data_IF_225089023227
#
_entry.id   IF_225089023227
#
_cell.length_a   1.000
_cell.length_b   1.000
_cell.length_c   1.000
_cell.angle_alpha   90.00
_cell.angle_beta   90.00
_cell.angle_gamma   90.00
#
_symmetry.space_group_name_H-M   'P 1'
#
loop_
_entity.id
_entity.type
_entity.pdbx_description
1 polymer ?
#
# COMPACT_ATOMS: atom_id res chain seq x y z
N UNK A 1 -8.45 11.57 -12.43
CA UNK A 1 -6.90 12.41 -11.66
C UNK A 1 -5.86 11.45 -11.92
N UNK A 2 -4.58 12.06 -11.99
CA UNK A 2 -3.66 11.39 -12.44
C UNK A 2 -2.90 11.41 -11.15
N UNK A 3 -1.63 10.17 -10.99
CA UNK A 3 -0.61 10.15 -10.06
C UNK A 3 -0.46 11.35 -9.44
N UNK A 4 0.48 12.34 -10.05
CA UNK A 4 1.54 13.61 -9.81
C UNK A 4 -0.12 13.83 -9.03
N UNK A 5 -0.75 14.40 -9.78
CA UNK A 5 -1.97 15.65 -9.38
C UNK A 5 -2.98 15.03 -7.62
N UNK A 6 -2.76 13.23 -7.63
CA UNK A 6 -3.19 12.98 -6.23
C UNK A 6 -1.93 12.82 -5.18
N UNK A 7 -0.58 12.93 -5.82
CA UNK A 7 0.83 13.41 -4.52
C UNK A 7 0.32 15.15 -4.38
N UNK A 8 0.50 15.73 -5.45
CA UNK A 8 0.43 17.16 -5.34
C UNK A 8 -0.98 17.40 -4.22
N UNK A 9 -2.23 17.36 -4.45
CA UNK A 9 -3.17 17.55 -3.82
C UNK A 9 -3.12 17.02 -2.20
N UNK A 10 -2.50 16.28 -2.20
CA UNK A 10 -2.31 15.31 -0.96
C UNK A 10 -1.54 15.94 0.19
N UNK A 11 -0.10 16.06 -0.51
CA UNK A 11 1.02 16.88 0.02
C UNK A 11 0.41 18.23 0.69
N UNK A 12 0.07 19.31 -0.73
CA UNK A 12 -0.27 20.53 -0.61
C UNK A 12 -1.62 20.40 0.70
N UNK A 13 -2.52 19.71 0.80
CA UNK A 13 -3.80 19.65 1.96
C UNK A 13 -2.99 19.79 3.39
N UNK A 14 -1.94 18.69 3.42
CA UNK A 14 -1.40 18.56 5.21
C UNK A 14 -0.22 19.54 5.35
N UNK A 15 0.42 19.88 4.37
CA UNK A 15 1.13 21.31 4.39
C UNK A 15 0.16 22.89 4.75
N UNK A 16 -0.67 22.38 4.16
CA UNK A 16 -2.17 23.62 4.63
C UNK A 16 -2.14 23.21 6.20
N UNK A 17 -2.48 22.06 7.12
CA UNK A 17 -2.90 21.83 8.32
C UNK A 17 -1.28 21.85 8.85
N UNK A 18 -0.01 22.53 9.27
CA UNK A 18 0.92 22.37 9.26
C UNK A 18 1.91 21.49 9.28
N UNK A 19 1.91 20.04 8.45
CA UNK A 19 2.83 19.05 8.30
C UNK A 19 3.90 19.52 7.57
N UNK A 20 4.87 18.98 7.85
CA UNK A 20 6.29 18.82 6.96
C UNK A 20 6.60 17.68 6.21
N UNK A 21 6.91 17.96 4.81
CA UNK A 21 7.01 17.00 3.98
C UNK A 21 8.34 16.29 4.63
N UNK A 22 8.08 15.02 3.87
CA UNK A 22 9.60 14.09 4.90
C UNK A 22 9.58 13.19 3.36
N UNK A 23 10.99 12.77 2.93
CA UNK A 23 11.55 12.30 2.02
C UNK A 23 10.89 10.65 2.10
N UNK A 24 10.72 10.43 1.02
CA UNK A 24 10.38 8.45 1.00
C UNK A 24 11.87 7.89 1.18
N UNK A 25 11.73 6.84 1.81
CA UNK A 25 12.67 6.25 2.43
C UNK A 25 12.75 5.14 1.68
N UNK A 26 13.89 4.17 1.91
CA UNK A 26 14.54 3.01 1.10
C UNK A 26 13.39 1.88 1.51
N UNK A 27 13.13 1.10 0.85
CA UNK A 27 12.18 -0.39 1.03
C UNK A 27 12.89 -1.12 1.76
N UNK A 28 14.27 -0.71 1.94
CA UNK A 28 14.98 -1.95 3.41
C UNK A 28 15.33 -1.11 4.58
N UNK A 29 14.31 -1.56 5.49
CA UNK A 29 14.55 -1.29 6.67
C UNK A 29 15.95 -0.95 7.50
N UNK A 30 16.32 0.30 8.01
CA UNK A 30 17.64 0.19 9.04
C UNK A 30 17.41 0.45 10.22
N UNK A 31 17.75 -0.12 10.69
CA UNK A 31 17.85 -0.64 12.05
C UNK A 31 16.82 -1.91 12.82
N UNK A 32 16.05 -2.31 12.21
CA UNK A 32 14.66 -3.20 12.62
C UNK A 32 15.26 -4.89 11.45
N UNK A 33 15.41 -5.47 12.38
CA UNK A 33 16.52 -6.86 11.58
C UNK A 33 14.56 -7.95 11.29
N UNK A 34 13.75 -7.20 12.09
CA UNK A 34 12.89 -8.54 12.44
C UNK A 34 11.98 -8.08 10.81
N UNK A 35 12.25 -7.44 10.16
CA UNK A 35 11.22 -7.19 9.31
C UNK A 35 12.36 -6.93 7.72
N UNK A 36 11.58 -7.69 6.67
CA UNK A 36 12.51 -7.76 5.56
C UNK A 36 12.46 -6.31 4.60
N UNK A 37 11.15 -5.78 4.88
CA UNK A 37 11.11 -4.27 3.88
C UNK A 37 10.24 -3.88 4.91
N UNK A 38 10.37 -2.40 4.23
CA UNK A 38 9.33 -1.42 4.44
C UNK A 38 7.79 -1.40 3.99
N UNK A 39 6.88 -1.75 5.28
CA UNK A 39 5.84 -2.39 5.38
C UNK A 39 4.68 -1.16 5.29
N UNK A 40 4.78 -0.19 5.68
CA UNK A 40 4.03 1.08 6.06
C UNK A 40 4.64 1.73 6.20
N UNK A 41 4.31 3.11 6.02
CA UNK A 41 4.72 4.46 6.11
C UNK A 41 5.51 5.13 7.14
N UNK A 42 4.79 4.81 8.50
CA UNK A 42 5.10 4.89 9.78
C UNK A 42 6.50 4.21 9.92
N UNK A 43 7.35 3.08 9.36
CA UNK A 43 8.11 2.07 9.28
C UNK A 43 9.56 2.76 9.92
N UNK A 44 9.94 3.98 9.11
CA UNK A 44 11.00 4.48 8.95
C UNK A 44 10.76 5.97 10.22
N UNK A 45 9.55 5.64 10.97
CA UNK A 45 9.34 6.65 11.87
C UNK A 45 9.41 6.09 13.15
N UNK A 46 9.70 5.07 13.38
CA UNK A 46 9.75 4.43 14.58
C UNK A 46 10.22 4.69 15.49
N UNK A 47 11.44 4.81 15.78
CA UNK A 47 12.29 5.78 17.14
C UNK A 47 11.64 7.29 17.13
N UNK A 48 11.20 7.88 16.59
CA UNK A 48 9.95 8.93 16.69
C UNK A 48 8.86 9.18 17.35
N UNK A 49 8.41 7.93 16.88
CA UNK A 49 6.91 7.07 17.59
C UNK A 49 6.89 6.93 19.00
N UNK A 50 8.18 5.84 19.22
CA UNK A 50 8.55 6.16 20.14
C UNK A 50 9.50 7.06 21.39
N UNK A 51 9.27 8.09 20.60
CA UNK A 51 9.27 9.89 21.63
C UNK A 51 10.85 10.04 21.29
N UNK A 52 11.45 9.90 20.53
CA UNK A 52 12.65 10.45 20.04
C UNK A 52 11.88 11.97 19.58
N UNK A 53 12.54 12.97 18.99
CA UNK A 53 12.16 14.54 18.64
C UNK A 53 12.93 14.02 17.28
N UNK A 54 11.90 14.48 16.43
CA UNK A 54 11.84 14.49 14.82
C UNK A 54 12.53 15.52 14.18
N UNK A 55 13.61 15.73 13.44
CA UNK A 55 14.07 17.33 12.98
C UNK A 55 13.34 17.93 12.32
N UNK A 56 12.45 18.03 11.92
CA UNK A 56 11.49 18.38 10.93
C UNK A 56 10.37 18.81 11.88
N UNK A 57 9.91 18.39 13.00
CA UNK A 57 8.84 18.86 14.41
C UNK A 57 7.79 17.61 14.17
N UNK A 58 6.87 17.88 14.74
CA UNK A 58 5.86 16.95 15.51
C UNK A 58 4.37 16.58 14.21
N UNK A 59 4.28 17.22 13.05
CA UNK A 59 3.31 16.76 11.88
C UNK A 59 4.52 16.82 11.07
N UNK A 60 3.88 15.69 10.21
CA UNK A 60 4.48 15.01 9.33
C UNK A 60 3.76 14.85 8.17
N UNK A 61 4.09 14.56 6.86
CA UNK A 61 3.39 13.95 5.84
C UNK A 61 4.34 13.90 4.57
N UNK A 62 3.83 12.68 3.66
CA UNK A 62 4.75 12.31 2.93
C UNK A 62 4.46 10.78 2.02
N UNK A 63 4.58 10.64 0.81
CA UNK A 63 4.78 9.06 0.26
C UNK A 63 5.78 8.11 0.38
N UNK A 64 5.49 6.83 0.96
CA UNK A 64 6.48 6.05 0.93
C UNK A 64 5.79 4.72 0.27
N UNK A 65 7.22 4.60 -0.33
CA UNK A 65 7.09 3.26 -0.79
C UNK A 65 6.98 2.10 0.21
N UNK A 66 6.39 1.16 -0.61
CA UNK A 66 6.03 -0.31 0.83
C UNK A 66 6.23 -1.54 -0.04
N UNK A 67 6.09 -2.15 0.26
CA UNK A 67 6.47 -3.85 -0.04
C UNK A 67 5.84 -5.13 1.14
N UNK A 68 4.93 -5.37 0.71
CA UNK A 68 4.29 -6.71 1.10
C UNK A 68 4.15 -7.95 1.02
N UNK A 69 4.82 -8.81 1.56
CA UNK A 69 5.10 -10.41 1.29
C UNK A 69 4.08 -11.15 1.17
N UNK A 70 3.47 -10.61 2.92
CA UNK A 70 2.27 -12.11 2.95
C UNK A 70 0.93 -12.18 2.04
N UNK A 71 1.26 -11.01 0.87
CA UNK A 71 -0.15 -10.90 -0.06
C UNK A 71 0.39 -11.30 -1.27
N UNK A 72 1.68 -11.83 -1.52
CA UNK A 72 1.64 -11.69 -2.89
C UNK A 72 1.58 -13.64 -3.30
N UNK A 73 0.91 -14.46 -2.59
CA UNK A 73 0.09 -15.34 -3.32
C UNK A 73 -1.42 -14.98 -3.48
N UNK A 74 -1.75 -13.95 -2.81
CA UNK A 74 -3.36 -13.23 -3.64
C UNK A 74 -2.79 -12.48 -4.95
N UNK A 75 -1.86 -12.23 -5.10
CA UNK A 75 -1.82 -11.39 -6.18
C UNK A 75 -2.22 -11.95 -7.28
N UNK A 76 -3.15 -11.42 -7.82
CA UNK A 76 -3.98 -11.62 -9.46
C UNK A 76 -5.32 -11.12 -9.63
N UNK A 77 -5.46 -10.84 -8.28
CA UNK A 77 -6.97 -10.04 -8.04
C UNK A 77 -7.10 -8.92 -8.28
N UNK A 78 -8.24 -7.93 -8.32
CA UNK A 78 -7.97 -6.69 -8.50
C UNK A 78 -7.49 -5.79 -8.00
N UNK A 79 -7.06 -6.46 -6.33
CA UNK A 79 -6.79 -5.07 -5.43
C UNK A 79 -5.25 -5.29 -4.29
N UNK A 80 -4.86 -6.12 -4.55
CA UNK A 80 -3.75 -6.70 -4.09
C UNK A 80 -2.63 -6.40 -4.92
N UNK A 81 -1.11 -5.56 -3.91
CA UNK A 81 -0.31 -5.65 -4.92
C UNK A 81 0.83 -5.62 -3.57
N UNK A 82 2.21 -6.03 -4.37
CA UNK A 82 3.45 -6.31 -3.75
C UNK A 82 3.95 -4.98 -3.31
N UNK A 83 4.40 -4.23 -3.95
CA UNK A 83 4.69 -3.13 -4.42
C UNK A 83 3.13 -1.63 -4.53
N UNK A 84 3.03 -0.89 -3.54
CA UNK A 84 2.91 0.12 -3.63
C UNK A 84 3.41 1.42 -2.96
N UNK A 85 2.60 2.60 -3.21
CA UNK A 85 2.88 3.51 -2.37
C UNK A 85 1.63 4.13 -1.07
N UNK A 86 2.42 4.50 0.02
CA UNK A 86 1.42 4.80 0.61
C UNK A 86 1.12 6.38 0.75
N UNK A 87 -0.02 6.73 0.99
CA UNK A 87 0.04 8.43 1.29
C UNK A 87 0.12 8.40 2.76
N UNK A 88 1.07 9.13 3.59
CA UNK A 88 0.88 9.34 5.07
C UNK A 88 1.13 10.19 5.75
N UNK A 89 0.38 10.37 6.54
CA UNK A 89 0.69 11.53 7.57
C UNK A 89 0.60 10.75 9.07
N UNK A 90 1.56 11.86 9.70
CA UNK A 90 1.45 11.19 11.25
C UNK A 90 2.00 12.61 11.92
N UNK A 91 1.65 12.47 13.37
CA UNK A 91 1.22 13.35 14.67
C UNK A 91 2.23 12.71 15.41
N UNK A 92 3.60 13.09 16.13
CA UNK A 92 4.50 12.72 17.00
C UNK A 92 3.97 13.80 18.11
N UNK A 93 2.79 12.93 19.22
CA UNK A 93 2.69 13.39 20.51
C UNK A 93 2.27 15.15 20.04
N UNK A 94 1.31 15.29 18.95
CA UNK A 94 0.53 16.95 19.18
C UNK A 94 -0.81 16.47 18.28
N UNK A 95 -1.23 15.90 17.41
CA UNK A 95 -2.95 16.12 17.59
C UNK A 95 -3.09 14.16 17.63
N UNK A 96 -4.71 14.41 17.73
CA UNK A 96 -5.46 12.72 18.41
C UNK A 96 -6.61 12.37 17.58
N UNK A 97 -7.02 11.77 17.80
CA UNK A 97 -8.24 11.26 17.17
C UNK A 97 -8.93 11.57 16.35
N UNK A 98 -9.46 12.73 17.08
CA UNK A 98 -10.71 13.55 16.41
C UNK A 98 -10.08 14.40 15.27
N UNK A 99 -9.22 15.06 15.56
CA UNK A 99 -8.73 16.12 14.85
C UNK A 99 -7.95 15.41 13.06
N UNK A 100 -7.29 14.11 13.69
CA UNK A 100 -7.14 13.10 12.71
C UNK A 100 -8.13 12.69 11.90
N UNK A 101 -9.13 12.23 12.69
CA UNK A 101 -10.39 12.10 11.66
C UNK A 101 -10.99 13.15 10.66
N UNK A 102 -11.08 14.02 11.41
CA UNK A 102 -11.34 15.30 10.61
C UNK A 102 -10.64 15.75 9.77
N UNK A 103 -8.98 15.50 9.59
CA UNK A 103 -8.45 15.72 8.44
C UNK A 103 -8.55 15.22 7.35
N UNK A 104 -8.44 13.72 7.72
CA UNK A 104 -8.62 12.94 6.83
C UNK A 104 -10.19 12.59 6.27
N UNK A 105 -10.88 12.63 6.90
CA UNK A 105 -12.64 12.83 6.51
C UNK A 105 -12.75 14.28 5.44
N UNK A 106 -11.90 15.25 5.58
CA UNK A 106 -12.03 16.71 4.80
C UNK A 106 -10.97 16.38 3.25
N UNK A 107 -9.88 15.81 3.43
CA UNK A 107 -9.20 15.31 2.30
C UNK A 107 -10.07 14.63 1.61
N UNK A 108 -10.78 13.80 1.89
CA UNK A 108 -11.35 12.51 1.61
C UNK A 108 -12.66 13.62 0.53
N UNK A 109 -13.66 14.02 1.59
CA UNK A 109 -14.61 14.71 0.84
C UNK A 109 -14.72 16.16 0.09
N UNK A 110 -13.70 16.96 0.72
CA UNK A 110 -13.57 18.31 -0.12
C UNK A 110 -12.92 18.20 -0.79
N UNK A 111 -11.58 17.61 -0.87
CA UNK A 111 -10.59 17.92 -1.54
C UNK A 111 -10.71 16.95 -2.84
N UNK A 112 -10.86 15.59 -2.39
CA UNK A 112 -10.80 14.58 -3.82
C UNK A 112 -12.23 14.05 -4.06
N UNK A 113 -13.27 14.57 -3.17
CA UNK A 113 -14.79 14.65 -4.13
C UNK A 113 -15.53 13.24 -3.74
N UNK A 114 -15.31 12.79 -2.69
CA UNK A 114 -15.29 11.54 -2.73
C UNK A 114 -17.11 11.55 -2.24
N UNK A 115 -17.94 11.28 -2.77
CA UNK A 115 -19.51 11.54 -2.52
C UNK A 115 -20.00 10.77 -0.80
N UNK A 116 -20.38 10.61 -0.29
CA UNK A 116 -20.95 10.19 1.29
C UNK A 116 -21.61 8.97 1.11
N UNK A 117 -22.23 8.99 0.16
CA UNK A 117 -23.23 8.23 -0.41
C UNK A 117 -22.20 6.41 -0.28
N UNK A 118 -20.97 6.57 -1.43
CA UNK A 118 -20.23 5.86 -0.40
C UNK A 118 -19.08 5.38 0.12
N UNK A 119 -19.39 5.73 1.00
CA UNK A 119 -18.07 6.45 2.35
C UNK A 119 -18.42 4.96 3.55
N UNK A 120 -17.87 4.73 3.85
CA UNK A 120 -18.06 3.81 5.15
C UNK A 120 -16.59 3.71 6.22
N UNK A 121 -17.14 3.19 6.97
CA UNK A 121 -15.67 3.62 7.82
C UNK A 121 -15.71 2.00 8.89
N UNK A 122 -14.87 1.39 9.36
CA UNK A 122 -14.69 0.58 10.59
C UNK A 122 -14.05 1.03 11.69
N UNK A 123 -14.18 0.54 13.09
CA UNK A 123 -13.86 1.05 14.26
C UNK A 123 -13.64 0.30 15.05
N UNK A 124 -12.94 0.55 15.98
CA UNK A 124 -12.47 -0.56 16.92
C UNK A 124 -13.44 -1.08 17.91
N UNK A 125 -14.04 -2.03 18.23
CA UNK A 125 -15.07 -2.65 18.74
C UNK A 125 -14.77 -2.88 20.26
N UNK A 126 -13.44 -2.79 20.84
CA UNK A 126 -12.89 -2.97 21.65
C UNK A 126 -12.37 -4.82 21.82
N UNK A 127 -11.36 -4.98 22.83
CA UNK A 127 -11.43 -6.64 23.38
C UNK A 127 -11.31 -6.87 24.48
N UNK A 128 -10.18 -7.52 25.23
CA UNK A 128 -10.08 -7.63 26.90
C UNK A 128 -9.14 -6.86 27.55
N UNK A 129 -8.38 -5.75 26.62
CA UNK A 129 -6.83 -5.24 27.19
C UNK A 129 -7.05 -3.89 26.86
N UNK A 130 -8.07 -4.00 25.56
CA UNK A 130 -8.61 -2.43 25.16
C UNK A 130 -10.25 -1.92 25.55
N UNK A 131 -10.56 -1.18 25.40
CA UNK A 131 -11.76 -0.52 25.57
C UNK A 131 -11.99 -0.47 23.69
N UNK A 132 -13.74 -0.46 23.67
CA UNK A 132 -14.21 0.16 22.45
C UNK A 132 -13.82 1.47 22.31
N UNK A 133 -13.43 2.04 21.23
CA UNK A 133 -13.78 3.34 20.41
C UNK A 133 -14.33 4.15 20.80
N UNK A 134 -15.41 4.56 21.49
CA UNK A 134 -16.18 5.78 21.48
C UNK A 134 -15.84 7.08 21.13
N UNK A 135 -14.72 7.39 20.95
CA UNK A 135 -14.16 8.68 20.48
C UNK A 135 -14.54 8.45 18.87
N UNK A 136 -14.20 7.84 18.41
CA UNK A 136 -13.92 7.49 16.77
C UNK A 136 -15.25 7.65 16.49
N UNK A 137 -16.16 6.99 17.19
CA UNK A 137 -17.65 6.54 16.41
C UNK A 137 -18.37 8.01 16.67
N UNK A 138 -18.13 8.81 17.89
CA UNK A 138 -18.85 10.22 17.86
C UNK A 138 -18.35 10.79 17.07
N UNK A 139 -16.76 10.83 16.67
CA UNK A 139 -15.93 11.65 15.56
C UNK A 139 -16.71 11.35 14.08
N UNK A 140 -17.06 10.17 13.82
CA UNK A 140 -17.68 9.63 12.46
C UNK A 140 -19.48 10.27 12.63
N UNK A 141 -19.71 10.10 13.59
CA UNK A 141 -21.38 10.33 13.52
C UNK A 141 -21.85 12.18 13.58
N UNK A 142 -20.79 12.68 13.59
CA UNK A 142 -20.66 14.19 13.72
C UNK A 142 -20.52 15.06 12.51
N UNK A 143 -19.51 13.99 12.03
CA UNK A 143 -19.13 13.96 10.28
C UNK A 143 -20.25 13.84 8.65
N UNK A 144 -21.35 13.26 10.27
CA UNK A 144 -22.78 12.64 8.97
C UNK A 144 -22.37 11.69 8.28
N UNK A 145 -21.81 10.90 8.73
CA UNK A 145 -21.59 9.03 8.46
C UNK A 145 -22.65 8.77 9.29
N UNK A 146 -23.69 7.98 8.77
CA UNK A 146 -24.47 7.55 9.03
C UNK A 146 -24.47 5.78 9.91
N UNK A 147 -24.70 5.42 11.23
CA UNK A 147 -24.64 4.62 12.03
C UNK A 147 -24.64 3.28 11.14
N UNK A 148 -25.06 3.06 10.08
CA UNK A 148 -25.03 2.00 8.83
C UNK A 148 -23.94 1.86 8.66
N UNK A 149 -23.35 2.43 8.34
CA UNK A 149 -22.49 3.25 7.43
C UNK A 149 -20.82 3.03 8.89
N UNK A 150 -20.93 2.63 10.21
CA UNK A 150 -19.56 2.27 10.76
C UNK A 150 -20.21 1.13 11.13
N UNK A 151 -19.15 -0.01 11.03
CA UNK A 151 -18.89 -1.26 11.17
C UNK A 151 -17.59 -1.61 12.35
N UNK A 152 -18.16 -2.23 13.29
CA UNK A 152 -17.43 -2.58 14.43
C UNK A 152 -16.46 -3.71 14.65
N UNK A 153 -15.32 -3.60 14.87
CA UNK A 153 -14.60 -5.23 14.27
C UNK A 153 -13.70 -4.71 15.65
N UNK A 154 -12.65 -5.87 16.20
CA UNK A 154 -11.92 -6.41 16.75
C UNK A 154 -10.42 -6.53 16.38
N UNK A 155 -10.57 -6.81 14.94
CA UNK A 155 -9.51 -6.93 14.14
C UNK A 155 -8.74 -5.81 13.54
N UNK A 156 -9.59 -4.33 13.43
CA UNK A 156 -9.50 -2.91 13.80
C UNK A 156 -8.39 -2.61 14.65
N UNK A 157 -6.90 -3.25 14.33
CA UNK A 157 -6.15 -3.18 15.22
C UNK A 157 -4.91 -3.35 14.59
N UNK A 158 -3.90 -2.50 14.53
CA UNK A 158 -2.60 -2.37 13.70
C UNK A 158 -1.08 -2.34 14.47
N UNK A 159 -0.14 -2.76 13.82
CA UNK A 159 0.80 -2.74 14.30
C UNK A 159 1.13 -3.99 15.65
N UNK A 160 2.50 -4.12 15.78
CA UNK A 160 3.72 -3.52 15.49
C UNK A 160 4.22 -3.77 13.96
N UNK A 161 4.94 -3.13 13.49
CA UNK A 161 5.33 -3.57 11.95
C UNK A 161 6.26 -4.48 11.97
N UNK A 162 7.56 -4.88 13.30
CA UNK A 162 7.70 -5.79 13.25
C UNK A 162 7.44 -6.87 14.55
N UNK A 163 8.43 -7.46 14.97
CA UNK A 163 7.67 -8.39 16.23
C UNK A 163 7.55 -7.67 17.83
N UNK A 164 8.20 -5.75 17.59
CA UNK A 164 8.14 -4.91 18.92
C UNK A 164 7.66 -3.55 18.23
N UNK A 165 6.95 -3.03 19.10
CA UNK A 165 6.93 -1.15 18.51
C UNK A 165 5.64 -1.00 18.82
N UNK A 166 5.44 0.43 18.33
CA UNK A 166 4.42 0.97 18.74
C UNK A 166 2.88 0.33 17.35
N UNK A 167 2.43 0.60 18.28
CA UNK A 167 0.73 -0.30 17.90
C UNK A 167 -0.54 0.45 18.90
N UNK A 168 -1.80 0.09 18.00
CA UNK A 168 -3.32 0.62 18.93
C UNK A 168 -4.17 0.41 18.00
N UNK A 169 -5.33 0.64 18.28
CA UNK A 169 -6.84 0.32 17.57
C UNK A 169 -6.48 1.41 16.66
N UNK A 170 -7.27 1.17 15.49
CA UNK A 170 -7.55 1.98 14.36
C UNK A 170 -8.75 2.43 13.61
N UNK A 171 -9.12 3.40 12.63
CA UNK A 171 -10.01 3.02 12.10
C UNK A 171 -10.32 3.66 10.37
N UNK A 172 -10.73 2.62 9.81
CA UNK A 172 -10.14 2.33 8.43
C UNK A 172 -11.25 3.24 7.33
N UNK A 173 -11.00 3.46 6.72
CA UNK A 173 -11.86 4.14 5.11
C UNK A 173 -12.17 3.35 3.94
N UNK A 174 -13.60 3.24 3.88
CA UNK A 174 -14.12 2.57 2.79
C UNK A 174 -15.06 3.05 1.48
N UNK A 175 -14.57 2.87 0.60
CA UNK A 175 -15.21 3.17 -0.66
C UNK A 175 -16.12 2.17 -1.42
N UNK A 176 -17.22 2.54 -1.96
CA UNK A 176 -18.06 1.61 -2.91
C UNK A 176 -17.37 2.24 -4.19
N UNK A 177 -16.93 0.52 -4.58
CA UNK A 177 -16.12 1.03 -5.66
C UNK A 177 -17.24 0.52 -7.32
N UNK A 178 -17.90 0.25 -7.27
CA UNK A 178 -18.83 -0.35 -8.08
C UNK A 178 -19.71 0.90 -8.88
N UNK A 179 -18.73 1.73 -9.85
CA UNK A 179 -19.71 2.98 -10.64
C UNK A 179 -21.03 2.68 -10.90
N UNK A 180 -21.35 1.90 -11.66
CA UNK A 180 -23.18 1.35 -12.00
C UNK A 180 -23.84 1.48 -11.04
N UNK A 181 -23.87 0.93 -9.75
CA UNK A 181 -24.38 0.63 -8.66
C UNK A 181 -24.46 1.47 -7.85
N UNK A 182 -25.65 1.90 -6.57
CA UNK A 182 -25.85 2.60 -5.64
C UNK A 182 -24.98 1.40 -4.37
N UNK A 183 -24.32 2.05 -3.10
CA UNK A 183 -23.61 1.24 -2.50
C UNK A 183 -25.10 0.76 -1.61
N UNK A 184 -24.71 -0.28 -0.94
CA UNK A 184 -26.05 -0.57 0.05
C UNK A 184 -26.22 0.38 1.26
N UNK A 185 -27.01 0.23 1.48
CA UNK A 185 -27.14 1.30 2.72
C UNK A 185 -26.28 0.85 4.26
N UNK A 186 -26.16 -0.24 4.23
CA UNK A 186 -25.76 -0.51 5.65
C UNK A 186 -24.16 -1.28 4.85
N UNK A 187 -23.18 -1.40 5.41
CA UNK A 187 -21.98 -1.42 5.86
C UNK A 187 -21.57 -2.64 6.09
N UNK A 188 -21.47 -4.21 5.22
CA UNK A 188 -20.72 -5.40 5.66
C UNK A 188 -19.60 -5.51 4.96
N UNK A 189 -18.40 -5.94 5.77
CA UNK A 189 -17.32 -6.83 5.04
C UNK A 189 -17.40 -8.18 5.26
N UNK A 190 -17.80 -8.79 3.84
CA UNK A 190 -17.85 -10.08 3.45
C UNK A 190 -16.16 -10.27 3.63
N UNK A 191 -15.59 -11.53 3.69
CA UNK A 191 -14.32 -12.07 3.27
C UNK A 191 -14.22 -11.76 2.13
N UNK A 192 -15.10 -11.52 1.13
CA UNK A 192 -14.71 -11.88 -0.23
C UNK A 192 -15.35 -10.62 -1.42
N UNK A 193 -15.86 -9.12 -0.37
CA UNK A 193 -16.41 -8.46 -1.07
C UNK A 193 -15.74 -7.37 -1.59
N UNK A 194 -14.91 -7.39 -2.37
CA UNK A 194 -13.80 -6.44 -2.84
C UNK A 194 -14.53 -5.06 -3.15
N UNK A 195 -15.78 -5.21 -3.27
CA UNK A 195 -16.72 -3.50 -4.13
C UNK A 195 -16.32 -3.04 -2.98
N UNK A 196 -16.78 -2.81 -1.24
CA UNK A 196 -16.15 -2.29 -0.72
C UNK A 196 -14.17 -1.73 -0.23
N UNK A 197 -13.63 -0.92 -1.09
CA UNK A 197 -12.17 -0.69 -1.46
C UNK A 197 -11.77 -0.10 0.08
N UNK A 198 -10.65 -0.58 0.61
CA UNK A 198 -9.78 0.36 1.56
C UNK A 198 -9.19 1.51 1.12
N UNK A 199 -9.39 2.73 1.49
CA UNK A 199 -8.79 3.64 0.76
C UNK A 199 -8.17 4.78 1.31
N UNK A 200 -7.81 3.91 2.98
CA UNK A 200 -6.95 4.83 4.35
C UNK A 200 -7.27 4.05 5.61
N UNK A 201 -6.35 4.30 6.55
CA UNK A 201 -6.37 4.04 8.01
C UNK A 201 -5.66 4.97 8.84
N UNK A 202 -6.48 5.37 9.71
CA UNK A 202 -5.64 6.13 10.94
C UNK A 202 -5.67 4.83 12.19
N UNK A 203 -4.55 5.12 11.94
CA UNK A 203 -3.78 4.21 13.68
C UNK A 203 -4.11 4.85 14.71
N UNK A 204 -4.48 4.87 15.84
CA UNK A 204 -4.50 5.60 16.70
C UNK A 204 -3.14 4.67 17.88
N UNK A 205 -1.96 5.02 17.82
CA UNK A 205 -0.46 4.33 18.17
C UNK A 205 -0.17 5.08 19.94
N UNK A 206 -0.75 4.32 20.51
CA UNK A 206 -1.10 4.38 22.36
C UNK A 206 -0.33 3.73 22.91
N UNK A 207 -0.18 2.77 22.39
CA UNK A 207 0.48 1.16 23.41
C UNK A 207 2.03 0.84 22.47
N UNK A 208 3.02 0.34 22.98
CA UNK A 208 4.24 -0.59 22.42
C UNK A 208 3.84 -2.06 22.93
N UNK A 209 4.26 -2.79 21.69
CA UNK A 209 4.02 -4.65 22.06
C UNK A 209 5.56 -4.69 22.41
N UNK A 210 6.13 -5.33 23.78
CA UNK A 210 7.35 -5.48 24.44
C UNK A 210 7.88 -7.12 23.38
N UNK A 211 9.04 -7.16 23.72
CA UNK A 211 9.58 -8.67 23.63
C UNK A 211 9.13 -9.89 23.98
N UNK A 212 8.35 -9.45 25.28
CA UNK A 212 8.19 -10.33 26.06
C UNK A 212 5.97 -10.71 25.70
N UNK A 213 6.05 -9.99 24.99
CA UNK A 213 4.26 -9.81 24.34
C UNK A 213 3.37 -9.42 25.44
N UNK A 214 3.54 -7.89 25.78
CA UNK A 214 3.05 -7.15 26.45
C UNK A 214 3.36 -6.23 25.97
N UNK A 215 1.61 -5.16 26.02
CA UNK A 215 1.44 -4.21 25.78
C UNK A 215 1.39 -2.94 27.13
N UNK A 216 2.26 -2.46 26.55
CA UNK A 216 2.64 -0.83 27.85
C UNK A 216 2.37 0.26 26.61
N UNK A 217 2.09 1.23 27.81
CA UNK A 217 1.19 3.00 26.95
C UNK A 217 2.63 3.15 26.72
N UNK A 218 2.97 4.12 25.32
CA UNK A 218 3.67 4.87 24.85
C UNK A 218 3.71 5.93 25.65
N UNK A 219 5.31 6.50 25.49
CA UNK A 219 5.05 8.05 26.28
C UNK A 219 4.68 9.26 25.77
N UNK A 220 4.03 9.14 24.68
CA UNK A 220 3.29 10.03 24.07
C UNK A 220 2.18 8.95 22.80
N UNK A 221 0.58 10.41 22.39
CA UNK A 221 -0.25 9.16 21.82
C UNK A 221 0.50 9.67 20.45
N UNK A 222 0.72 8.69 19.23
CA UNK A 222 0.78 9.33 18.19
C UNK A 222 -0.43 8.85 17.07
N UNK A 223 -0.18 9.68 15.91
CA UNK A 223 -1.48 9.04 14.59
C UNK A 223 -0.39 8.70 13.49
N UNK A 224 -0.57 7.56 13.00
CA UNK A 224 -0.37 7.55 11.91
C UNK A 224 -1.68 7.32 10.89
N UNK A 225 -1.81 7.44 9.65
CA UNK A 225 -2.50 7.40 8.83
C UNK A 225 -1.52 7.26 7.61
N UNK A 226 -2.39 6.02 7.02
CA UNK A 226 -1.81 4.94 5.88
C UNK A 226 -2.70 4.95 5.00
N UNK A 227 -2.24 5.38 3.74
CA UNK A 227 -3.87 5.68 2.43
C UNK A 227 -3.14 4.87 1.19
N UNK A 228 -3.65 3.54 0.86
CA UNK A 228 -3.54 2.94 -0.32
C UNK A 228 -3.29 4.04 -1.39
N UNK A 229 -1.99 4.39 -2.22
CA UNK A 229 -2.20 5.22 -2.97
C UNK A 229 -2.64 4.70 -4.77
N UNK A 230 -2.66 3.34 -4.92
CA UNK A 230 -3.21 2.54 -6.25
C UNK A 230 -4.32 2.58 -6.10
N UNK A 231 -5.23 2.26 -4.86
CA UNK A 231 -6.71 1.94 -4.51
C UNK A 231 -7.16 3.03 -4.75
N UNK A 232 -6.47 4.44 -3.82
CA UNK A 232 -7.53 5.41 -3.83
C UNK A 232 -7.29 5.85 -5.19
N UNK A 233 -6.21 6.07 -5.77
CA UNK A 233 -6.48 6.35 -7.49
C UNK A 233 -7.42 5.67 -8.63
N UNK A 234 -7.42 4.41 -8.19
CA UNK A 234 -8.47 3.99 -9.15
C UNK A 234 -9.94 4.14 -8.83
N UNK A 235 -10.08 4.01 -7.48
CA UNK A 235 -11.89 4.78 -7.09
C UNK A 235 -11.90 5.77 -7.66
N UNK A 236 -11.22 6.72 -7.44
CA UNK A 236 -11.51 8.49 -7.87
C UNK A 236 -11.16 7.66 -9.67
N UNK A 237 -11.04 7.82 -10.40
CA UNK A 237 -11.32 7.15 -11.94
C UNK A 237 -12.10 6.42 -11.93
N UNK A 238 -13.17 5.49 -11.08
CA UNK A 238 -13.98 4.95 -11.65
C UNK A 238 -13.56 3.62 -11.97
N UNK A 239 -12.46 3.10 -11.36
CA UNK A 239 -12.19 1.72 -11.53
C UNK A 239 -12.51 0.58 -10.57
N UNK A 240 -12.69 -0.05 -11.07
CA UNK A 240 -12.92 -1.61 -9.98
C UNK A 240 -11.88 -2.59 -9.79
N UNK A 241 -10.97 -2.38 -10.68
CA UNK A 241 -9.85 -2.88 -10.92
C UNK A 241 -8.35 -2.36 -10.88
N UNK A 242 -7.27 -2.02 -9.81
CA UNK A 242 -6.69 -1.11 -9.87
C UNK A 242 -5.45 -1.20 -11.35
N UNK A 243 -5.30 -2.53 -11.79
CA UNK A 243 -4.59 -2.45 -12.93
C UNK A 243 -5.01 -1.86 -14.30
N UNK A 244 -5.86 -1.31 -14.34
CA UNK A 244 -6.45 -0.43 -15.20
C UNK A 244 -6.18 0.85 -15.04
N UNK A 245 -5.63 1.31 -13.92
CA UNK A 245 -5.06 2.65 -13.69
C UNK A 245 -3.92 2.72 -14.19
N UNK A 246 -3.67 4.33 -14.39
CA UNK A 246 -2.67 4.85 -15.12
C UNK A 246 -1.24 3.91 -14.63
N UNK A 247 -0.75 3.94 -13.15
CA UNK A 247 0.29 3.26 -12.93
C UNK A 247 0.22 1.81 -13.09
N UNK A 248 -0.31 1.11 -13.22
CA UNK A 248 -0.33 -0.10 -13.75
C UNK A 248 -0.63 -0.49 -16.10
N UNK A 249 -1.84 0.06 -15.75
CA UNK A 249 -2.23 0.01 -17.47
C UNK A 249 -1.06 0.08 -18.32
N UNK A 250 -0.01 0.71 -18.48
CA UNK A 250 0.98 1.23 -19.55
C UNK A 250 1.73 -0.34 -19.27
N UNK A 251 1.70 -0.86 -18.28
CA UNK A 251 2.78 -2.57 -17.65
C UNK A 251 1.56 -3.54 -18.76
N UNK A 252 0.47 -3.44 -18.49
CA UNK A 252 -0.50 -4.44 -18.93
C UNK A 252 -0.98 -4.36 -20.26
N UNK A 253 -0.57 -2.83 -20.92
CA UNK A 253 -0.47 -2.69 -22.34
C UNK A 253 0.86 -3.30 -23.09
N UNK A 254 1.67 -2.94 -22.30
CA UNK A 254 3.08 -4.12 -22.83
C UNK A 254 2.81 -5.16 -23.01
N UNK A 255 2.51 -5.89 -21.85
CA UNK A 255 2.57 -7.61 -21.60
C UNK A 255 1.30 -7.78 -22.84
N UNK A 256 -0.05 -6.81 -23.45
CA UNK A 256 -0.86 -7.08 -24.39
C UNK A 256 0.00 -7.65 -25.58
N UNK A 257 0.74 -6.48 -26.18
CA UNK A 257 1.67 -6.21 -27.52
C UNK A 257 2.50 -7.69 -27.09
N UNK A 258 2.99 -7.91 -26.29
CA UNK A 258 3.87 -9.11 -26.31
C UNK A 258 3.47 -10.79 -26.60
N UNK A 259 2.15 -10.68 -25.81
CA UNK A 259 1.54 -12.18 -25.76
C UNK A 259 0.65 -12.19 -26.83
N UNK A 260 0.08 -11.21 -27.51
CA UNK A 260 -0.97 -10.83 -28.73
C UNK A 260 -2.53 -11.17 -28.12
N UNK A 261 -2.37 -11.01 -26.69
CA UNK A 261 -3.59 -11.53 -25.84
C UNK A 261 -4.37 -10.48 -25.58
N UNK A 262 -5.29 -10.28 -25.14
CA UNK A 262 -6.19 -8.89 -24.88
C UNK A 262 -6.43 -9.48 -22.94
N UNK A 263 -6.25 -8.21 -22.10
CA UNK A 263 -6.14 -8.24 -20.62
C UNK A 263 -7.69 -8.60 -20.12
N UNK A 264 -8.76 -8.30 -20.77
CA UNK A 264 -10.25 -9.21 -20.84
C UNK A 264 -10.38 -10.27 -21.53
N UNK A 265 -9.47 -10.92 -22.09
CA UNK A 265 -9.69 -12.13 -23.08
C UNK A 265 -10.18 -13.42 -21.97
N UNK A 266 -10.01 -13.47 -21.00
CA UNK A 266 -10.03 -14.54 -20.15
C UNK A 266 -9.62 -14.10 -18.52
N UNK A 267 -9.87 -14.55 -17.51
CA UNK A 267 -9.90 -14.53 -16.07
C UNK A 267 -8.53 -15.39 -15.80
N UNK A 268 -7.84 -16.05 -16.38
CA UNK A 268 -6.79 -16.59 -16.29
C UNK A 268 -6.17 -15.74 -17.30
N UNK A 269 -5.86 -15.39 -18.30
CA UNK A 269 -5.35 -14.33 -19.24
C UNK A 269 -5.13 -12.92 -18.00
N UNK A 270 -6.44 -12.59 -17.67
CA UNK A 270 -6.30 -11.48 -16.71
C UNK A 270 -5.08 -11.80 -15.22
N UNK A 271 -5.65 -12.47 -14.72
CA UNK A 271 -4.48 -12.99 -13.66
C UNK A 271 -3.21 -13.14 -14.26
N UNK A 272 -2.95 -13.80 -14.84
CA UNK A 272 -1.76 -13.98 -15.50
C UNK A 272 -0.79 -12.50 -15.87
N UNK A 273 -1.54 -11.54 -16.71
CA UNK A 273 -1.13 -9.89 -16.83
C UNK A 273 -1.18 -9.59 -15.50
N UNK A 274 -1.78 -9.60 -14.72
CA UNK A 274 -1.52 -8.68 -13.07
C UNK A 274 -0.38 -9.12 -12.23
N UNK A 275 -0.14 -10.67 -12.47
CA UNK A 275 0.82 -11.34 -11.45
C UNK A 275 2.23 -10.93 -12.02
N UNK A 276 2.02 -10.72 -13.25
CA UNK A 276 3.20 -10.22 -14.26
C UNK A 276 3.94 -8.55 -13.69
N UNK A 277 2.43 -8.05 -13.93
CA UNK A 277 2.97 -6.32 -13.89
C UNK A 277 3.16 -6.39 -12.50
N UNK A 278 2.58 -6.73 -11.42
CA UNK A 278 2.68 -6.24 -10.13
C UNK A 278 4.29 -6.73 -9.43
N UNK A 279 4.69 -8.08 -10.34
CA UNK A 279 5.70 -8.61 -9.40
C UNK A 279 7.01 -8.21 -10.52
N UNK A 280 7.10 -7.62 -11.86
CA UNK A 280 8.41 -6.65 -12.56
C UNK A 280 8.28 -5.61 -11.92
N UNK A 281 6.95 -5.03 -11.43
CA UNK A 281 6.85 -3.22 -10.44
C UNK A 281 7.47 -3.36 -9.50
N UNK A 282 7.35 -4.27 -8.77
CA UNK A 282 8.13 -4.74 -7.61
C UNK A 282 9.70 -5.31 -7.67
N UNK A 283 9.96 -6.00 -8.51
CA UNK A 283 11.24 -6.06 -8.71
C UNK A 283 12.37 -5.35 -9.08
N UNK A 284 11.63 -4.05 -9.66
CA UNK A 284 12.19 -2.94 -10.40
C UNK A 284 12.94 -2.02 -9.26
N UNK A 285 11.60 -1.86 -8.11
CA UNK A 285 11.88 -1.02 -7.59
C UNK A 285 12.85 -1.79 -6.42
N UNK A 286 12.54 -2.90 -5.82
CA UNK A 286 13.95 -3.44 -5.09
C UNK A 286 14.55 -3.93 -5.60
N UNK A 287 15.39 -3.83 -6.85
CA UNK A 287 16.57 -3.72 -7.52
C UNK A 287 16.96 -2.46 -7.46
N UNK A 288 16.13 -1.53 -7.37
CA UNK A 288 16.59 0.01 -7.46
C UNK A 288 17.27 0.48 -6.16
N UNK A 289 16.46 -0.48 -4.95
CA UNK A 289 17.10 0.09 -3.51
C UNK A 289 18.40 -0.80 -3.10
N UNK A 290 18.58 -1.77 -4.32
CA UNK A 290 20.32 -2.58 -4.23
C UNK A 290 20.39 -3.81 -4.16
N UNK A 291 18.69 -4.58 -3.95
CA UNK A 291 18.74 -6.09 -3.52
C UNK A 291 18.92 -7.06 -5.03
N UNK A 292 19.97 -8.02 -4.92
CA UNK A 292 19.97 -8.52 -5.93
C UNK A 292 19.13 -9.83 -5.80
N UNK A 293 18.84 -10.87 -6.83
CA UNK A 293 18.32 -12.03 -6.44
C UNK A 293 19.22 -13.28 -6.28
N UNK A 294 18.76 -13.83 -4.84
CA UNK A 294 19.94 -14.94 -4.68
C UNK A 294 18.55 -16.34 -3.52
N UNK A 295 19.17 -16.19 -2.62
CA UNK A 295 18.49 -17.70 -2.20
C UNK A 295 18.38 -17.27 0.00
N UNK A 296 18.84 -16.25 0.13
CA UNK A 296 18.50 -15.47 1.60
C UNK A 296 17.70 -14.42 1.16
N UNK A 297 17.06 -13.81 2.43
CA UNK A 297 16.21 -12.48 3.29
C UNK A 297 15.59 -11.97 1.67
N UNK A 298 15.71 -10.63 1.50
CA UNK A 298 14.85 -9.75 0.13
C UNK A 298 15.16 -10.39 -0.51
N UNK A 299 17.07 -10.80 -0.68
CA UNK A 299 16.90 -11.73 -2.57
C UNK A 299 16.35 -13.14 -2.56
N UNK A 300 15.57 -13.64 -1.76
CA UNK A 300 14.47 -15.10 -2.19
C UNK A 300 13.66 -14.41 -1.88
N UNK A 301 13.27 -13.50 -1.74
CA UNK A 301 11.75 -12.73 -1.93
C UNK A 301 11.80 -12.13 -3.46
N UNK A 302 12.76 -11.45 -3.80
CA UNK A 302 13.36 -10.88 -5.11
C UNK A 302 13.00 -12.22 -6.40
N UNK A 303 13.78 -13.00 -6.01
CA UNK A 303 13.94 -14.16 -6.65
C UNK A 303 12.96 -14.91 -6.81
N UNK A 304 12.01 -15.18 -6.03
CA UNK A 304 10.52 -15.96 -5.92
C UNK A 304 9.36 -14.38 -6.58
N UNK A 305 9.36 -13.70 -6.91
CA UNK A 305 8.53 -12.46 -7.65
C UNK A 305 8.93 -13.05 -9.16
N UNK A 306 10.47 -12.50 -9.35
CA UNK A 306 11.17 -12.96 -10.89
C UNK A 306 10.51 -14.02 -11.48
N UNK A 307 10.78 -14.82 -10.74
CA UNK A 307 10.45 -16.62 -11.03
C UNK A 307 8.77 -16.72 -11.72
N UNK A 308 8.11 -16.23 -10.36
CA UNK A 308 6.96 -16.09 -10.30
C UNK A 308 6.04 -15.51 -11.83
N UNK A 309 6.69 -14.38 -11.74
CA UNK A 309 6.38 -13.56 -13.10
C UNK A 309 6.66 -14.26 -14.67
N UNK A 310 7.82 -14.93 -14.39
CA UNK A 310 8.35 -16.43 -15.66
C UNK A 310 7.48 -16.99 -15.53
N UNK A 311 6.74 -17.82 -14.73
CA UNK A 311 6.20 -18.67 -14.72
C UNK A 311 4.95 -18.28 -15.33
N UNK A 312 4.02 -17.22 -15.31
CA UNK A 312 2.86 -16.63 -16.15
C UNK A 312 3.26 -15.80 -17.36
N UNK A 313 4.36 -15.79 -17.61
CA UNK A 313 5.04 -15.65 -18.68
C UNK A 313 4.68 -16.39 -19.97
N UNK A 314 4.96 -17.81 -19.28
CA UNK A 314 4.95 -19.10 -20.12
C UNK A 314 2.84 -19.56 -20.37
N UNK A 315 2.57 -19.16 -19.26
CA UNK A 315 0.93 -19.57 -19.88
C UNK A 315 0.49 -18.17 -20.51
N UNK A 316 0.92 -17.15 -20.73
CA UNK A 316 0.97 -16.19 -22.11
C UNK A 316 1.81 -16.24 -23.16
N UNK A 317 2.41 -17.43 -23.31
CA UNK A 317 3.32 -17.50 -24.53
C UNK A 317 4.33 -16.96 -24.82
N UNK A 318 4.70 -16.38 -23.59
CA UNK A 318 5.90 -14.96 -23.97
C UNK A 318 7.16 -15.41 -23.23
N UNK A 319 8.29 -14.92 -24.58
CA UNK A 319 9.82 -15.60 -23.61
C UNK A 319 11.09 -14.02 -23.61
N UNK A 320 11.61 -13.84 -22.66
CA UNK A 320 12.81 -13.10 -22.89
C UNK A 320 11.91 -11.48 -22.86
N UNK A 321 11.40 -11.46 -21.36
CA UNK A 321 10.05 -9.90 -21.42
C UNK A 321 10.54 -9.57 -20.29
N UNK A 322 11.18 -9.76 -19.18
CA UNK A 322 11.39 -9.07 -17.86
C UNK A 322 11.78 -7.73 -18.40
N UNK A 323 12.83 -7.71 -19.44
CA UNK A 323 13.24 -6.47 -19.40
C UNK A 323 12.42 -5.17 -20.09
N UNK A 324 11.72 -5.53 -21.26
CA UNK A 324 10.94 -5.18 -21.56
C UNK A 324 9.23 -4.88 -21.02
N UNK A 325 9.36 -5.52 -20.00
CA UNK A 325 7.66 -5.09 -19.18
C UNK A 325 8.33 -4.26 -18.14
N UNK A 326 9.45 -3.96 -17.62
CA UNK A 326 10.00 -3.10 -16.38
C UNK A 326 10.20 -1.41 -16.80
N UNK A 327 10.64 -1.79 -18.94
CA UNK A 327 10.22 0.05 -19.20
C UNK A 327 9.44 0.86 -18.95
N UNK A 328 8.11 0.66 -18.30
CA UNK A 328 7.02 1.56 -18.49
C UNK A 328 7.01 2.01 -17.18
N UNK A 329 7.99 0.85 -16.10
CA UNK A 329 8.03 1.15 -14.55
C UNK A 329 8.59 2.58 -14.54
N UNK A 330 10.14 3.00 -15.31
CA UNK A 330 10.78 4.17 -15.33
C UNK A 330 10.01 4.74 -15.96
N UNK A 331 9.13 5.41 -16.74
CA UNK A 331 8.28 6.23 -17.24
C UNK A 331 7.73 6.73 -16.54
N UNK A 332 6.27 5.38 -15.73
CA UNK A 332 5.22 6.09 -14.50
C UNK A 332 6.03 6.71 -13.46
N UNK A 333 7.30 5.90 -13.01
CA UNK A 333 7.55 6.28 -11.85
C UNK A 333 9.07 7.40 -12.23
N UNK A 334 9.05 8.56 -13.01
CA UNK A 334 10.55 9.39 -13.48
C UNK A 334 10.81 10.27 -12.41
N UNK A 335 10.18 10.63 -11.16
CA UNK A 335 10.21 11.06 -10.00
C UNK A 335 11.22 10.72 -8.96
N UNK A 336 11.72 9.00 -9.09
CA UNK A 336 12.34 8.44 -8.47
C UNK A 336 13.73 8.58 -8.78
N UNK A 337 14.76 9.28 -8.63
CA UNK A 337 15.90 9.10 -8.90
C UNK A 337 16.91 7.85 -9.02
N UNK A 338 16.37 7.19 -7.97
CA UNK A 338 16.89 5.83 -7.57
C UNK A 338 17.00 4.99 -8.77
N UNK A 339 15.63 5.15 -9.43
CA UNK A 339 15.08 4.44 -10.67
C UNK A 339 15.88 4.16 -11.75
N UNK A 340 15.94 6.20 -12.12
CA UNK A 340 17.02 6.46 -13.48
C UNK A 340 18.45 6.07 -13.03
N UNK A 341 19.40 6.14 -11.90
CA UNK A 341 19.91 6.35 -11.76
C UNK A 341 21.05 5.06 -11.75
N UNK A 342 20.10 3.54 -11.50
CA UNK A 342 19.94 2.69 -11.42
C UNK A 342 19.89 1.63 -12.47
N UNK A 343 18.93 1.63 -13.31
CA UNK A 343 18.11 1.72 -14.19
C UNK A 343 18.81 0.57 -15.45
N UNK A 344 20.31 0.61 -16.15
CA UNK A 344 21.32 -0.42 -16.64
C UNK A 344 21.17 -1.69 -15.35
N UNK A 345 21.58 -1.73 -14.37
CA UNK A 345 21.62 -2.76 -13.29
C UNK A 345 19.91 -3.21 -12.85
N UNK A 346 19.40 -2.92 -13.07
CA UNK A 346 17.85 -3.24 -13.36
C UNK A 346 17.79 -4.10 -13.77
N UNK A 347 17.91 -3.64 -15.36
CA UNK A 347 17.48 -3.97 -16.46
C UNK A 347 18.81 -5.61 -16.79
N UNK A 348 20.19 -5.54 -16.50
CA UNK A 348 20.69 -6.94 -15.62
C UNK A 348 20.43 -7.80 -14.96
N UNK A 349 19.76 -7.20 -14.29
CA UNK A 349 19.35 -8.06 -13.07
C UNK A 349 18.36 -9.07 -13.32
N UNK A 350 17.37 -8.46 -13.88
CA UNK A 350 16.41 -8.65 -14.33
C UNK A 350 16.14 -9.98 -15.46
N UNK A 351 17.23 -9.81 -16.39
CA UNK A 351 17.36 -10.22 -17.54
C UNK A 351 18.04 -11.36 -17.13
N UNK A 352 19.08 -11.86 -16.16
CA UNK A 352 20.23 -12.10 -15.38
C UNK A 352 19.54 -13.83 -14.83
N UNK A 353 18.57 -12.92 -13.96
CA UNK A 353 17.64 -14.19 -13.15
C UNK A 353 16.62 -14.53 -14.49
N UNK A 354 16.17 -14.08 -15.60
CA UNK A 354 15.90 -14.80 -16.67
C UNK A 354 15.76 -15.79 -17.35
N UNK A 355 17.06 -15.70 -17.27
CA UNK A 355 18.14 -16.57 -18.49
C UNK A 355 18.34 -18.10 -17.53
N UNK A 356 18.82 -17.31 -15.76
CA UNK A 356 19.18 -18.37 -15.10
C UNK A 356 18.19 -19.38 -14.87
N UNK A 357 16.62 -18.68 -14.71
CA UNK A 357 15.42 -19.73 -14.35
C UNK A 357 15.14 -20.39 -15.41
N UNK A 358 14.86 -19.98 -16.70
CA UNK A 358 14.58 -20.88 -18.09
C UNK A 358 15.58 -22.04 -18.37
N UNK A 359 16.91 -21.71 -18.28
CA UNK A 359 17.47 -22.80 -17.63
C UNK A 359 17.49 -23.84 -17.30
N UNK A 360 16.64 -23.51 -15.84
CA UNK A 360 16.69 -24.56 -14.91
C UNK A 360 15.03 -25.64 -15.66
N UNK A 361 13.79 -24.74 -16.00
CA UNK A 361 13.05 -25.21 -16.43
C UNK A 361 13.36 -26.21 -17.83
N UNK A 362 14.39 -25.89 -18.48
CA UNK A 362 14.71 -26.29 -19.74
C UNK A 362 14.81 -27.99 -19.41
N UNK A 363 15.43 -27.82 -18.11
CA UNK A 363 16.35 -29.00 -17.67
C UNK A 363 15.37 -29.92 -16.78
N UNK A 364 14.35 -29.84 -16.55
CA UNK A 364 13.46 -30.41 -16.10
C UNK A 364 13.48 -30.30 -14.81
N UNK A 365 14.23 -29.33 -13.92
CA UNK A 365 14.52 -29.10 -12.35
C UNK A 365 12.75 -28.45 -11.77
#
# INVERSE_FOLDING_TARGET
MNRKELIKKYIEFFKSKNHKEIPNSSLIPQGDPTVLFTTAGMHPLVPYLLGQKHPLGKRLCGVQKCIRTGDIDEVGDETHHTFFEMLGNWSLGDYWKEEAIKMTFEFHTKILKIPLGRYAVTVFSGNKDVKKDEESIKTWLSLGIPKERILLQEDNWWGPAGETGPCGPDTEMFYWAPNKTEAPKKFKQEDKDVRWVEIGNNVFMELEKTKDGKFIPLKQKNIDFGGGFERTLAVLNGLDDNYLSEVFFPIIRRIEIMSGKEYNESDETKKSMRIIADHIKASVFIIADGIIPNNKEQGYVLRRLIRRAIRYGKELEIKDFTNQIAEPVFEIYNNYQELKNNKIKILQELKKEEQKFNQTLEKGL
#
